data_IF_988523876873
#
_entry.id   IF_988523876873
#
_cell.length_a   1.000
_cell.length_b   1.000
_cell.length_c   1.000
_cell.angle_alpha   90.00
_cell.angle_beta   90.00
_cell.angle_gamma   90.00
#
_symmetry.space_group_name_H-M   'P 1'
#
loop_
_entity.id
_entity.type
_entity.pdbx_description
1 polymer ?
#
# COMPACT_ATOMS: atom_id res chain seq x y z
N UNK A 1 7.05 23.05 20.24
CA UNK A 1 5.83 22.04 20.45
C UNK A 1 5.00 22.20 19.54
N UNK A 2 5.37 21.32 18.15
CA UNK A 2 4.30 21.14 17.02
C UNK A 2 3.47 19.98 18.10
N UNK A 3 2.41 20.01 17.69
CA UNK A 3 1.84 18.36 18.06
C UNK A 3 1.88 17.10 17.46
N UNK A 4 2.53 16.75 17.83
CA UNK A 4 2.71 15.08 16.98
C UNK A 4 1.60 14.05 17.02
N UNK A 5 0.77 14.93 16.18
CA UNK A 5 -0.96 14.54 15.94
C UNK A 5 -0.86 13.60 14.92
N UNK A 6 -1.22 12.55 15.04
CA UNK A 6 -1.66 11.45 13.97
C UNK A 6 -2.38 12.12 13.35
N UNK A 7 -2.37 12.02 11.67
CA UNK A 7 -2.98 12.59 10.73
C UNK A 7 -4.58 12.19 10.58
N UNK A 8 -5.37 11.67 10.89
CA UNK A 8 -6.79 10.94 10.58
C UNK A 8 -7.01 11.84 8.71
N UNK A 9 -7.19 10.88 8.20
CA UNK A 9 -8.34 11.60 6.62
C UNK A 9 -9.73 11.29 6.79
N UNK A 10 -10.23 10.43 8.27
CA UNK A 10 -11.28 9.56 7.99
C UNK A 10 -12.16 9.06 6.72
N UNK A 11 -13.18 8.95 6.48
CA UNK A 11 -13.76 7.99 4.92
C UNK A 11 -13.12 9.05 4.01
N UNK A 12 -12.15 8.19 3.16
CA UNK A 12 -11.04 9.10 2.19
C UNK A 12 -12.30 8.83 0.62
N UNK A 13 -12.29 9.85 -0.07
CA UNK A 13 -13.11 10.10 -1.29
C UNK A 13 -12.61 8.97 -2.41
N UNK A 14 -11.17 9.34 -2.50
CA UNK A 14 -10.33 8.09 -2.96
C UNK A 14 -9.35 6.86 -2.63
N UNK A 15 -9.27 6.59 -3.16
CA UNK A 15 -7.51 5.49 -2.78
C UNK A 15 -7.16 4.86 -4.07
N UNK A 16 -5.63 4.79 -4.18
CA UNK A 16 -5.53 4.25 -5.32
C UNK A 16 -3.94 3.59 -4.78
N UNK A 17 -3.63 2.45 -5.62
CA UNK A 17 -2.56 1.87 -5.47
C UNK A 17 -1.52 2.63 -7.33
N UNK A 18 -0.53 2.77 -6.96
CA UNK A 18 0.20 3.94 -7.74
C UNK A 18 1.86 3.29 -8.01
N UNK A 19 2.40 3.08 -9.13
CA UNK A 19 3.67 2.92 -9.19
C UNK A 19 4.50 3.65 -10.40
N UNK A 20 5.38 4.37 -10.31
CA UNK A 20 6.47 4.97 -11.11
C UNK A 20 7.49 4.35 -11.38
N UNK A 21 7.87 4.84 -12.75
CA UNK A 21 9.14 3.86 -13.03
C UNK A 21 9.22 2.91 -14.37
N UNK A 22 10.40 2.29 -14.81
CA UNK A 22 10.87 1.17 -15.55
C UNK A 22 10.72 0.07 -14.46
N UNK A 23 10.42 -1.07 -15.45
CA UNK A 23 10.51 -2.52 -14.53
C UNK A 23 12.03 -2.66 -13.66
N UNK A 24 12.23 -3.17 -13.07
CA UNK A 24 12.93 -2.88 -11.93
C UNK A 24 13.57 -1.34 -11.28
N UNK A 25 13.24 -0.86 -12.01
CA UNK A 25 13.48 0.85 -11.05
C UNK A 25 12.04 1.56 -10.73
N UNK A 26 10.62 0.84 -10.10
CA UNK A 26 9.58 1.05 -9.70
C UNK A 26 9.55 1.66 -8.53
N UNK A 27 9.36 2.99 -7.99
CA UNK A 27 8.60 3.01 -6.79
C UNK A 27 7.30 2.67 -6.94
N UNK A 28 6.75 2.15 -5.27
CA UNK A 28 5.35 2.11 -4.88
C UNK A 28 4.70 3.18 -4.06
N UNK A 29 3.38 3.64 -3.93
CA UNK A 29 2.90 4.23 -3.40
C UNK A 29 1.48 3.72 -3.07
N UNK A 30 0.84 4.11 -1.78
CA UNK A 30 -1.13 4.58 -1.97
C UNK A 30 -1.25 5.65 -1.80
N UNK A 31 -1.64 6.41 -2.52
CA UNK A 31 -2.36 7.81 -2.44
C UNK A 31 -4.22 7.43 -2.12
N UNK A 32 -4.43 8.64 -1.26
CA UNK A 32 -5.37 8.13 -0.31
C UNK A 32 -6.44 9.71 -0.51
N UNK A 33 -7.21 10.61 -0.70
CA UNK A 33 -7.79 11.75 -0.78
C UNK A 33 -9.12 12.12 0.17
N UNK A 34 -9.10 12.86 0.82
CA UNK A 34 -10.14 13.27 1.40
C UNK A 34 -10.43 14.94 1.48
N UNK A 35 -11.80 15.31 1.98
CA UNK A 35 -11.95 16.70 1.71
C UNK A 35 -11.21 17.13 3.37
N UNK A 36 -10.59 16.10 4.23
CA UNK A 36 -10.04 16.17 5.22
C UNK A 36 -8.11 16.32 4.86
N UNK A 37 -8.05 16.24 3.49
CA UNK A 37 -6.67 16.39 3.47
C UNK A 37 -6.17 15.11 2.35
N UNK A 38 -5.03 14.89 2.29
CA UNK A 38 -4.22 13.50 0.86
C UNK A 38 -2.85 13.11 1.97
N UNK A 39 -2.74 12.17 1.51
CA UNK A 39 -1.73 10.99 1.89
C UNK A 39 -1.28 10.50 0.68
N UNK A 40 0.26 10.72 0.33
CA UNK A 40 1.21 10.10 -0.30
C UNK A 40 1.90 8.60 0.56
N UNK A 41 2.08 7.65 0.57
CA UNK A 41 2.72 6.57 1.37
C UNK A 41 3.35 5.67 0.25
N UNK A 42 4.60 5.80 0.31
CA UNK A 42 5.52 5.59 -0.02
C UNK A 42 5.84 4.11 0.22
N UNK A 43 5.78 2.81 -0.59
CA UNK A 43 6.39 1.62 0.07
C UNK A 43 7.22 1.08 -0.68
N UNK A 44 7.82 -0.10 0.31
CA UNK A 44 8.57 -1.42 -0.89
C UNK A 44 7.33 -2.59 -1.81
N UNK A 45 7.53 -2.97 -2.71
CA UNK A 45 7.12 -3.65 -3.36
C UNK A 45 6.45 -4.53 -2.50
N UNK A 46 6.86 -5.49 -1.79
CA UNK A 46 6.16 -6.69 -0.98
C UNK A 46 5.70 -5.92 0.33
N UNK A 47 5.93 -4.60 0.82
CA UNK A 47 4.62 -3.70 1.59
C UNK A 47 3.27 -3.61 0.79
N UNK A 48 3.26 -3.16 -0.44
CA UNK A 48 2.53 -3.08 -1.13
C UNK A 48 1.11 -4.72 -1.79
N UNK A 49 2.11 -5.66 -2.36
CA UNK A 49 1.84 -6.97 -2.35
C UNK A 49 1.35 -7.45 -1.17
N UNK A 50 1.84 -7.60 0.02
CA UNK A 50 0.64 -8.02 1.17
C UNK A 50 -0.44 -7.12 1.82
N UNK A 51 -0.25 -5.71 1.35
CA UNK A 51 -1.86 -5.18 1.64
C UNK A 51 -2.55 -5.39 0.81
N UNK A 52 -2.37 -5.44 -0.49
CA UNK A 52 -3.22 -6.26 -1.92
C UNK A 52 -3.83 -7.72 -1.11
N UNK A 53 -3.25 -8.00 -1.10
CA UNK A 53 -3.67 -9.78 -0.03
C UNK A 53 -4.55 -9.58 1.53
N UNK A 54 -4.00 -8.32 2.11
CA UNK A 54 -4.76 -8.73 3.48
C UNK A 54 -5.96 -7.65 2.93
N UNK A 55 -5.93 -6.78 2.44
CA UNK A 55 -7.31 -6.39 2.27
C UNK A 55 -8.53 -7.23 1.24
N UNK A 56 -7.85 -7.91 -0.10
CA UNK A 56 -8.58 -9.25 -0.31
C UNK A 56 -8.55 -10.02 0.54
N UNK A 57 -8.24 -10.75 1.28
CA UNK A 57 -8.49 -11.45 2.31
C UNK A 57 -9.76 -11.16 3.43
N UNK A 58 -9.54 -10.25 3.55
CA UNK A 58 -10.31 -9.52 4.76
C UNK A 58 -11.54 -8.97 3.82
N UNK A 59 -11.65 -8.60 2.37
CA UNK A 59 -12.87 -8.33 1.67
C UNK A 59 -13.48 -9.54 1.23
N UNK A 60 -13.22 -10.73 1.53
CA UNK A 60 -13.87 -11.96 1.01
C UNK A 60 -13.99 -12.83 2.09
N UNK A 61 -13.48 -12.73 3.38
CA UNK A 61 -13.69 -13.74 5.09
C UNK A 61 -14.83 -12.81 4.88
N UNK A 62 -15.36 -11.83 5.57
CA UNK A 62 -15.94 -11.29 6.40
C UNK A 62 -17.70 -10.78 5.37
N UNK A 63 -18.29 -10.98 6.26
CA UNK A 63 -19.87 -11.19 5.64
C UNK A 63 -19.84 -9.61 5.43
N UNK A 64 -20.61 -9.67 4.42
CA UNK A 64 -21.37 -7.90 4.48
C UNK A 64 -22.70 -7.68 5.17
N UNK A 65 -22.56 -6.28 6.20
CA UNK A 65 -24.04 -6.29 6.61
C UNK A 65 -24.55 -6.29 6.37
N UNK A 66 -26.20 -6.61 6.39
CA UNK A 66 -27.34 -6.31 5.81
C UNK A 66 -27.69 -4.69 5.65
N UNK A 67 -27.20 -3.84 6.72
CA UNK A 67 -27.71 -2.22 6.94
C UNK A 67 -26.24 -2.03 8.11
N UNK A 68 -25.51 -1.48 6.87
CA UNK A 68 -24.27 -0.99 7.63
C UNK A 68 -24.79 0.40 8.37
N UNK A 69 -23.97 0.56 9.65
CA UNK A 69 -24.17 1.63 10.26
C UNK A 69 -23.22 2.81 9.55
N UNK A 70 -23.20 4.23 10.32
CA UNK A 70 -22.89 4.80 9.47
C UNK A 70 -21.24 5.06 10.44
N UNK A 71 -20.45 4.80 9.43
CA UNK A 71 -18.73 5.39 9.97
C UNK A 71 -18.83 6.46 10.39
N UNK A 72 -18.26 6.47 11.84
CA UNK A 72 -17.68 7.64 13.09
C UNK A 72 -15.78 7.66 13.07
N UNK A 73 -15.34 8.22 11.83
CA UNK A 73 -13.69 8.20 12.49
C UNK A 73 -13.45 8.47 14.26
N UNK A 74 -13.07 8.02 14.36
CA UNK A 74 -12.18 7.96 15.74
C UNK A 74 -11.47 9.40 16.25
N UNK A 75 -10.68 10.26 15.48
CA UNK A 75 -10.16 11.21 15.76
C UNK A 75 -11.03 12.32 14.65
N UNK A 76 -11.16 13.22 15.49
CA UNK A 76 -11.97 14.81 15.44
C UNK A 76 -11.33 15.93 14.47
N UNK A 77 -11.42 16.03 13.45
CA UNK A 77 -10.68 16.78 12.30
C UNK A 77 -11.05 18.42 12.51
N UNK A 78 -10.01 19.27 13.58
CA UNK A 78 -10.22 20.34 14.36
C UNK A 78 -9.53 21.33 13.08
N UNK A 79 -8.92 21.17 12.68
CA UNK A 79 -7.59 22.07 11.44
C UNK A 79 -8.71 21.73 9.56
N UNK A 80 -7.60 22.67 8.96
CA UNK A 80 -7.50 22.79 7.34
C UNK A 80 -7.31 21.73 7.00
N UNK A 81 -7.58 21.46 5.66
CA UNK A 81 -6.46 20.20 5.32
C UNK A 81 -5.33 20.06 5.14
N UNK A 82 -4.83 18.67 5.23
CA UNK A 82 -3.56 18.53 5.77
C UNK A 82 -2.91 17.65 4.37
N UNK A 83 -1.78 17.37 3.98
CA UNK A 83 -1.17 17.00 3.20
C UNK A 83 0.15 16.60 3.25
N UNK A 84 0.17 14.95 3.91
CA UNK A 84 1.31 14.41 4.21
C UNK A 84 2.27 13.60 2.57
N UNK A 85 3.11 13.38 2.92
CA UNK A 85 3.93 11.90 1.96
C UNK A 85 4.96 12.03 2.94
N UNK A 86 5.37 10.23 3.11
CA UNK A 86 6.17 9.89 4.01
C UNK A 86 6.76 8.34 3.12
N UNK A 87 7.53 7.66 3.48
CA UNK A 87 8.15 6.49 3.38
C UNK A 87 7.29 5.66 4.91
N UNK A 88 6.76 4.47 4.69
CA UNK A 88 5.89 3.57 5.24
C UNK A 88 7.17 3.00 5.85
N UNK A 89 7.12 2.68 7.69
CA UNK A 89 7.93 1.52 7.97
C UNK A 89 6.96 0.49 8.19
N UNK A 90 5.62 0.26 9.13
CA UNK A 90 4.95 -0.01 9.01
C UNK A 90 2.96 -0.09 8.09
N UNK A 91 2.42 -0.85 8.21
CA UNK A 91 1.11 -0.55 7.68
C UNK A 91 0.49 -2.35 8.27
N UNK A 92 -0.97 -1.19 8.83
CA UNK A 92 -1.96 -1.83 8.98
C UNK A 92 -3.26 -1.88 8.92
N UNK A 93 -3.72 -3.05 8.25
CA UNK A 93 -5.07 -3.07 8.26
C UNK A 93 -6.62 -3.15 9.04
N UNK A 94 -7.46 -2.47 9.34
CA UNK A 94 -8.77 -3.03 10.38
C UNK A 94 -9.42 -3.03 9.27
N UNK A 95 -10.63 -3.64 9.78
CA UNK A 95 -11.92 -3.69 8.95
C UNK A 95 -13.07 -4.03 10.31
N UNK A 96 -13.84 -3.07 10.11
CA UNK A 96 -15.11 -2.73 11.10
C UNK A 96 -16.36 -3.29 10.23
N UNK A 97 -16.81 -4.29 10.94
CA UNK A 97 -17.80 -5.36 10.53
C UNK A 97 -19.20 -4.26 10.64
N UNK A 98 -19.56 -3.55 11.55
CA UNK A 98 -20.93 -2.69 12.08
C UNK A 98 -21.15 -1.64 10.89
N UNK A 99 -19.94 -1.17 9.81
CA UNK A 99 -19.90 0.25 8.67
C UNK A 99 -19.73 -0.62 7.85
N UNK A 100 -18.84 -1.60 7.54
CA UNK A 100 -18.82 -2.39 6.62
C UNK A 100 -17.30 -1.46 5.79
N UNK A 101 -16.61 -1.04 6.74
CA UNK A 101 -15.08 0.22 6.13
C UNK A 101 -14.10 -0.88 7.19
N UNK A 102 -12.91 -0.56 6.09
CA UNK A 102 -11.67 -0.63 5.61
C UNK A 102 -10.81 0.52 6.30
N UNK A 103 -10.11 0.80 6.92
CA UNK A 103 -8.98 1.50 8.19
C UNK A 103 -7.57 0.94 7.65
N UNK A 104 -6.52 1.88 6.68
CA UNK A 104 -5.64 1.57 7.03
C UNK A 104 -4.45 2.55 7.93
N UNK A 105 -4.04 2.07 8.47
CA UNK A 105 -2.89 3.02 9.63
C UNK A 105 -1.30 2.40 9.12
N UNK A 106 -0.63 3.78 8.61
CA UNK A 106 0.83 3.80 8.17
C UNK A 106 1.83 4.60 9.35
N UNK A 107 2.81 3.83 9.72
CA UNK A 107 4.25 4.68 10.77
C UNK A 107 5.44 4.97 9.60
N UNK A 108 5.37 6.63 10.26
CA UNK A 108 6.48 7.00 9.85
C UNK A 108 7.97 6.77 10.02
N UNK A 109 8.91 5.88 9.54
CA UNK A 109 10.18 5.24 10.80
C UNK A 109 10.86 7.13 11.07
N UNK A 110 10.87 8.26 10.04
CA UNK A 110 11.58 9.50 10.40
C UNK A 110 10.90 9.98 11.46
N UNK A 111 9.83 10.38 11.86
CA UNK A 111 9.12 10.14 12.83
C UNK A 111 9.45 9.93 14.30
N UNK A 112 10.54 10.77 14.88
CA UNK A 112 11.49 10.02 15.87
C UNK A 112 10.88 10.98 16.99
N UNK A 113 10.20 10.46 18.26
CA UNK A 113 10.49 11.34 19.55
C UNK A 113 11.09 12.01 19.92
N UNK A 114 11.30 13.02 20.10
CA UNK A 114 12.59 13.90 21.10
C UNK A 114 13.56 13.08 21.96
N UNK A 115 12.50 12.53 22.58
CA UNK A 115 12.28 11.58 24.07
C UNK A 115 12.83 9.96 23.73
N UNK A 116 13.82 9.85 23.32
CA UNK A 116 14.59 8.93 23.62
C UNK A 116 14.10 7.14 23.46
N UNK A 117 12.37 6.77 23.62
CA UNK A 117 11.59 5.87 23.78
C UNK A 117 11.65 4.99 22.52
N UNK A 118 12.22 4.67 21.79
CA UNK A 118 12.65 3.99 20.52
C UNK A 118 11.45 2.86 20.07
N UNK A 119 10.41 2.49 21.11
CA UNK A 119 9.50 1.21 20.71
C UNK A 119 8.10 1.31 20.77
N UNK A 120 7.55 2.84 20.80
CA UNK A 120 6.38 2.96 19.75
C UNK A 120 6.72 3.61 18.28
N UNK A 121 6.58 3.21 17.77
CA UNK A 121 6.29 3.58 16.31
C UNK A 121 5.09 4.10 16.16
N UNK A 122 4.80 5.24 16.15
CA UNK A 122 3.51 5.95 16.35
C UNK A 122 2.82 6.28 14.62
N UNK A 123 1.43 5.73 14.78
CA UNK A 123 0.78 5.57 13.51
C UNK A 123 1.04 7.32 12.80
N UNK A 124 1.81 7.42 12.09
CA UNK A 124 1.84 8.63 11.14
C UNK A 124 0.69 9.17 10.42
N UNK A 125 -0.24 8.57 9.69
CA UNK A 125 -1.76 8.83 8.87
C UNK A 125 -2.39 7.58 9.28
N UNK A 126 -4.08 7.76 9.39
CA UNK A 126 -4.76 6.57 9.12
C UNK A 126 -5.63 7.49 8.33
N UNK A 127 -6.43 6.55 7.27
CA UNK A 127 -7.33 6.49 6.59
C UNK A 127 -8.65 5.38 6.34
N UNK A 128 -9.72 5.55 6.14
CA UNK A 128 -10.67 4.61 5.72
C UNK A 128 -11.46 4.62 4.63
N UNK A 129 -12.00 3.76 4.13
CA UNK A 129 -12.35 3.51 2.86
C UNK A 129 -13.53 2.44 3.22
N UNK A 130 -14.42 2.19 1.84
CA UNK A 130 -15.91 1.35 1.84
C UNK A 130 -14.95 -0.28 1.30
N UNK A 131 -15.26 -1.10 0.98
CA UNK A 131 -15.09 -2.41 0.48
C UNK A 131 -14.24 -2.57 -0.78
N UNK A 132 -16.18 -1.32 -1.48
CA UNK A 132 -15.66 -1.63 -3.03
C UNK A 132 -14.26 -1.08 -3.56
N UNK A 133 -13.58 0.48 -2.61
CA UNK A 133 -12.11 0.97 -2.97
C UNK A 133 -11.63 -0.28 -2.17
N UNK A 134 -11.56 -0.85 -1.44
CA UNK A 134 -10.56 -1.96 -0.93
C UNK A 134 -10.29 -3.18 -1.53
N UNK A 135 -11.28 -3.79 -2.50
CA UNK A 135 -11.57 -4.70 -3.68
C UNK A 135 -10.62 -3.86 -4.40
N UNK A 136 -11.10 -3.22 -5.22
CA UNK A 136 -9.65 -2.15 -6.32
C UNK A 136 -8.73 -1.61 -6.27
N UNK A 137 -8.12 -1.41 -4.93
CA UNK A 137 -7.08 -1.50 -4.51
C UNK A 137 -6.36 -2.70 -4.29
N UNK A 138 -6.87 -4.25 -3.68
CA UNK A 138 -6.57 -5.00 -3.95
C UNK A 138 -6.10 -5.54 -5.00
N UNK A 139 -6.56 -5.35 -6.03
CA UNK A 139 -6.63 -6.39 -7.38
C UNK A 139 -5.58 -5.21 -8.39
N UNK A 140 -5.77 -3.75 -7.73
CA UNK A 140 -4.67 -3.63 -8.86
C UNK A 140 -3.10 -3.34 -8.40
N UNK A 141 -3.20 -3.31 -6.69
CA UNK A 141 -1.44 -3.48 -6.29
C UNK A 141 -1.57 -5.16 -6.81
N UNK A 142 -2.02 -6.14 -6.65
CA UNK A 142 -1.65 -7.06 -7.23
C UNK A 142 -0.77 -6.88 -8.66
N UNK A 143 -1.82 -6.44 -9.42
CA UNK A 143 -1.49 -6.06 -10.72
C UNK A 143 -0.36 -5.30 -10.79
N UNK A 144 -0.21 -4.40 -10.55
CA UNK A 144 1.49 -3.21 -10.11
C UNK A 144 2.15 -4.07 -9.70
N UNK A 145 2.04 -5.21 -8.74
CA UNK A 145 3.11 -6.62 -8.50
C UNK A 145 3.65 -7.16 -9.37
N UNK A 146 2.77 -7.78 -10.05
CA UNK A 146 2.80 -8.80 -10.91
C UNK A 146 3.18 -8.51 -12.64
N UNK A 147 2.88 -7.12 -12.42
CA UNK A 147 3.49 -6.50 -13.81
C UNK A 147 5.31 -6.25 -13.96
N UNK A 148 6.07 -6.79 -13.02
CA UNK A 148 7.64 -6.87 -12.55
C UNK A 148 7.95 -7.72 -13.67
N UNK A 149 9.25 -7.53 -14.18
CA UNK A 149 9.87 -8.73 -14.69
C UNK A 149 9.68 -10.43 -14.78
N UNK A 150 9.56 -10.43 -15.82
CA UNK A 150 9.42 -12.25 -15.61
C UNK A 150 10.54 -12.59 -15.68
N UNK A 151 10.61 -14.22 -14.14
CA UNK A 151 11.81 -15.03 -13.83
C UNK A 151 12.35 -15.59 -14.68
N UNK A 152 13.10 -16.20 -15.08
CA UNK A 152 14.08 -17.08 -15.83
C UNK A 152 13.73 -18.24 -15.57
N UNK A 153 12.81 -19.63 -16.19
CA UNK A 153 12.24 -21.00 -15.92
C UNK A 153 13.90 -21.15 -15.58
N UNK A 154 14.65 -21.09 -15.60
CA UNK A 154 15.91 -22.27 -15.37
C UNK A 154 17.04 -21.60 -14.03
N UNK A 155 17.14 -20.60 -13.82
CA UNK A 155 17.65 -19.75 -13.17
C UNK A 155 16.76 -19.12 -11.81
N UNK A 156 16.21 -18.96 -12.17
CA UNK A 156 14.87 -17.98 -11.04
C UNK A 156 15.50 -16.47 -10.58
N UNK A 157 16.40 -16.01 -11.39
CA UNK A 157 16.76 -14.56 -11.88
C UNK A 157 15.72 -13.73 -12.69
N UNK A 158 15.34 -12.82 -12.28
CA UNK A 158 14.80 -11.42 -13.40
C UNK A 158 15.01 -11.34 -14.69
N UNK A 159 14.27 -11.16 -15.51
CA UNK A 159 14.62 -11.01 -16.89
C UNK A 159 14.77 -9.71 -17.26
N UNK A 160 16.10 -8.68 -17.65
CA UNK A 160 15.89 -7.81 -17.87
C UNK A 160 15.14 -7.74 -19.43
N UNK A 161 14.36 -6.04 -19.77
CA UNK A 161 13.86 -5.83 -21.05
C UNK A 161 14.55 -6.07 -22.29
N UNK A 162 16.42 -6.55 -21.96
CA UNK A 162 17.21 -5.89 -23.11
C UNK A 162 17.73 -7.81 -22.98
N UNK A 163 16.86 -8.54 -22.36
CA UNK A 163 17.36 -9.87 -22.30
C UNK A 163 18.41 -10.19 -20.89
N UNK A 164 18.59 -11.62 -20.70
CA UNK A 164 18.98 -12.55 -19.65
C UNK A 164 19.76 -13.56 -19.70
N UNK A 165 21.39 -13.23 -19.47
CA UNK A 165 22.46 -14.55 -19.43
C UNK A 165 21.97 -14.90 -18.23
N UNK A 166 21.16 -16.56 -18.88
CA UNK A 166 21.32 -17.58 -18.10
C UNK A 166 21.93 -18.09 -17.77
N UNK A 167 22.54 -18.20 -16.46
CA UNK A 167 24.13 -18.87 -16.08
C UNK A 167 23.37 -20.27 -15.82
N UNK A 168 22.64 -20.91 -15.62
CA UNK A 168 22.20 -22.56 -15.71
C UNK A 168 21.98 -22.99 -16.86
N UNK A 169 21.85 -21.93 -18.39
CA UNK A 169 21.71 -22.73 -19.35
C UNK A 169 23.29 -22.67 -20.68
N UNK A 170 23.84 -23.43 -19.81
CA UNK A 170 25.20 -23.85 -20.25
C UNK A 170 25.78 -22.82 -21.68
N UNK A 171 25.60 -21.33 -21.54
CA UNK A 171 25.91 -20.46 -22.53
C UNK A 171 25.49 -20.49 -23.99
N UNK A 172 24.15 -21.67 -24.32
CA UNK A 172 24.08 -21.72 -25.39
C UNK A 172 23.42 -20.93 -26.76
N UNK A 173 22.30 -20.08 -25.81
CA UNK A 173 21.67 -19.58 -26.58
C UNK A 173 21.85 -17.89 -26.74
N UNK A 174 22.37 -17.42 -27.97
CA UNK A 174 22.11 -16.01 -27.82
C UNK A 174 20.98 -14.93 -28.38
N UNK A 175 19.72 -15.90 -28.00
CA UNK A 175 18.86 -15.34 -28.32
C UNK A 175 17.76 -15.21 -26.59
N UNK A 176 17.70 -14.08 -26.38
CA UNK A 176 16.48 -14.32 -24.83
C UNK A 176 15.29 -14.97 -25.14
N UNK A 177 15.09 -15.49 -23.71
CA UNK A 177 13.93 -16.70 -23.64
C UNK A 177 12.74 -15.51 -24.04
N UNK A 178 11.78 -15.75 -25.26
CA UNK A 178 10.40 -14.74 -25.40
C UNK A 178 9.92 -14.66 -24.34
N UNK A 179 9.16 -13.75 -23.97
CA UNK A 179 8.57 -13.33 -23.01
C UNK A 179 7.02 -13.70 -23.81
N UNK A 180 6.76 -14.99 -23.97
CA UNK A 180 5.02 -15.24 -24.40
C UNK A 180 3.92 -14.91 -23.11
#
# INVERSE_FOLDING_TARGET
MAEEQLVDLGLVDSIRAVTIGEPGQRTFNISARSSRGQAVIWMEKDQLLQLSFALQQLSEKQERPDSPSAFAPEYAHTGGPVSVEFKAGDMRVRYDGESDVFTVEATDPDRRDEEGDAEEERVAVQFSFGRAAAVGVAEEGQKIVAAGRPYCPYCHSPIDPDGHVCPRSNGHSKSGIPVE
#
